data_IF_207833371102
#
_entry.id   IF_207833371102
#
_cell.length_a   1.000
_cell.length_b   1.000
_cell.length_c   1.000
_cell.angle_alpha   90.00
_cell.angle_beta   90.00
_cell.angle_gamma   90.00
#
_symmetry.space_group_name_H-M   'P 1'
#
loop_
_entity.id
_entity.type
_entity.pdbx_description
1 polymer ?
#
# COMPACT_ATOMS: atom_id res chain seq x y z
N UNK A 1 6.08 31.65 45.52
CA UNK A 1 4.70 31.27 44.42
C UNK A 1 5.93 31.36 42.84
N UNK A 2 6.68 30.55 42.77
CA UNK A 2 7.52 30.21 41.43
C UNK A 2 7.00 28.86 40.74
N UNK A 3 6.50 29.13 39.18
CA UNK A 3 5.68 28.72 38.54
C UNK A 3 6.40 27.16 38.13
N UNK A 4 5.81 25.75 38.59
CA UNK A 4 6.37 24.86 37.93
C UNK A 4 5.38 23.85 37.22
N UNK A 5 4.48 24.85 36.89
CA UNK A 5 3.41 24.32 35.73
C UNK A 5 4.27 24.19 34.41
N UNK A 6 5.09 24.71 33.91
CA UNK A 6 5.62 24.29 32.52
C UNK A 6 6.59 23.00 32.12
N UNK A 7 7.03 22.72 33.30
CA UNK A 7 8.09 21.73 32.63
C UNK A 7 6.91 19.94 32.55
N UNK A 8 5.71 19.88 33.22
CA UNK A 8 4.76 19.17 33.45
C UNK A 8 4.19 18.53 31.78
N UNK A 9 3.67 20.10 31.08
CA UNK A 9 3.28 19.91 29.67
C UNK A 9 4.04 19.64 28.99
N UNK A 10 5.46 19.27 29.06
CA UNK A 10 6.38 19.58 27.63
C UNK A 10 6.84 17.83 27.70
N UNK A 11 6.73 17.07 29.00
CA UNK A 11 6.59 15.44 28.91
C UNK A 11 5.45 14.89 28.50
N UNK A 12 4.44 15.46 28.38
CA UNK A 12 2.91 14.59 27.70
C UNK A 12 3.20 14.74 26.44
N UNK A 13 3.88 15.75 25.60
CA UNK A 13 4.20 15.68 24.15
C UNK A 13 5.03 14.53 23.36
N UNK A 14 6.11 14.09 24.59
CA UNK A 14 7.26 13.00 24.14
C UNK A 14 6.25 11.58 24.26
N UNK A 15 5.82 11.54 25.30
CA UNK A 15 4.64 10.40 25.08
C UNK A 15 3.57 10.03 24.38
N UNK A 16 3.66 10.79 23.43
CA UNK A 16 2.35 10.78 22.58
C UNK A 16 2.52 10.13 21.27
N UNK A 17 4.11 10.42 20.98
CA UNK A 17 4.93 9.55 20.23
C UNK A 17 4.84 8.03 20.18
N UNK A 18 4.81 7.58 21.37
CA UNK A 18 5.22 5.76 21.25
C UNK A 18 3.75 5.33 21.34
N UNK A 19 2.60 5.99 21.19
CA UNK A 19 1.54 5.09 21.09
C UNK A 19 1.67 3.93 20.11
N UNK A 20 0.96 2.91 20.02
CA UNK A 20 0.97 1.81 19.28
C UNK A 20 0.03 2.41 17.87
N UNK A 21 0.74 2.13 17.07
CA UNK A 21 -0.88 2.66 16.08
C UNK A 21 -2.09 2.01 16.09
N UNK A 22 -3.12 3.16 16.18
CA UNK A 22 -4.57 2.63 16.81
C UNK A 22 -4.97 1.27 15.67
N UNK A 23 -5.50 0.28 15.96
CA UNK A 23 -5.57 -0.61 14.93
C UNK A 23 -7.11 -0.36 14.64
N UNK A 24 -7.20 -0.39 13.55
CA UNK A 24 -8.60 0.37 13.17
C UNK A 24 -9.39 -1.01 12.05
N UNK A 25 -10.44 -0.63 12.08
CA UNK A 25 -11.23 -1.20 11.12
C UNK A 25 -10.87 -1.41 9.87
N UNK A 26 -10.89 -2.82 9.08
CA UNK A 26 -10.26 -2.72 7.82
C UNK A 26 -10.96 -1.12 6.79
N UNK A 27 -12.11 -0.87 6.78
CA UNK A 27 -12.90 0.20 6.35
C UNK A 27 -12.42 1.27 6.49
N UNK A 28 -12.24 1.85 7.45
CA UNK A 28 -11.76 3.02 8.07
C UNK A 28 -9.96 3.15 7.18
N UNK A 29 -9.81 2.71 7.01
CA UNK A 29 -8.25 2.98 5.76
C UNK A 29 -8.48 3.88 4.78
N UNK A 30 -7.08 4.52 4.07
CA UNK A 30 -7.84 4.69 2.33
C UNK A 30 -7.72 3.79 1.62
N UNK A 31 -7.09 2.40 2.35
CA UNK A 31 -7.43 1.63 0.73
C UNK A 31 -7.70 0.05 1.89
N UNK A 32 -8.54 -0.34 1.35
CA UNK A 32 -9.50 -1.78 2.04
C UNK A 32 -9.61 -3.05 0.89
N UNK A 33 -9.66 -3.96 1.04
CA UNK A 33 -10.05 -5.22 0.23
C UNK A 33 -10.22 -6.63 1.35
N UNK A 34 -10.41 -7.42 0.83
CA UNK A 34 -9.97 -8.74 0.81
C UNK A 34 -8.92 -9.88 0.11
N UNK A 35 -8.78 -10.48 1.12
CA UNK A 35 -6.96 -11.18 0.80
C UNK A 35 -7.86 -13.27 0.83
N UNK A 36 -8.01 -13.51 -0.19
CA UNK A 36 -8.33 -14.78 -0.52
C UNK A 36 -7.52 -15.73 -0.76
N UNK A 37 -7.79 -17.41 -0.87
CA UNK A 37 -7.11 -17.96 -1.24
C UNK A 37 -6.15 -18.54 -0.45
N UNK A 38 -5.83 -20.35 -0.86
CA UNK A 38 -5.24 -21.38 0.13
C UNK A 38 -3.34 -21.00 0.32
N UNK A 39 -3.61 -20.49 1.63
CA UNK A 39 -1.79 -20.00 2.22
C UNK A 39 -1.11 -21.13 3.30
N UNK A 40 -1.73 -22.28 3.11
CA UNK A 40 -1.02 -23.54 4.18
C UNK A 40 -2.03 -23.43 5.49
N UNK A 41 -1.64 -24.48 6.55
CA UNK A 41 -2.51 -24.79 7.43
C UNK A 41 -2.39 -23.71 8.82
N UNK A 42 -1.35 -22.80 8.55
CA UNK A 42 -1.26 -21.69 10.16
C UNK A 42 -0.67 -20.29 8.93
N UNK A 43 -0.49 -19.42 7.94
CA UNK A 43 0.10 -18.71 7.09
C UNK A 43 0.22 -17.41 8.13
N UNK A 44 1.15 -16.69 8.18
CA UNK A 44 1.84 -15.60 8.84
C UNK A 44 1.31 -14.51 7.87
N UNK A 45 0.13 -14.23 7.29
CA UNK A 45 0.22 -13.00 6.70
C UNK A 45 0.33 -11.87 6.91
N UNK A 46 1.35 -10.88 6.14
CA UNK A 46 1.02 -9.33 5.92
C UNK A 46 1.32 -8.93 4.63
N UNK A 47 1.11 -7.42 4.95
CA UNK A 47 0.76 -6.44 3.51
C UNK A 47 2.39 -6.13 3.61
N UNK A 48 2.45 -5.67 2.25
CA UNK A 48 4.03 -4.47 2.25
C UNK A 48 3.17 -3.58 0.40
N UNK A 49 3.66 -2.60 0.82
CA UNK A 49 3.59 -1.54 -0.79
C UNK A 49 4.63 -2.34 -1.31
N UNK A 50 5.17 -2.69 -2.33
CA UNK A 50 6.04 -3.00 -3.69
C UNK A 50 5.71 -1.87 -4.86
N UNK A 51 7.05 -1.94 -5.20
CA UNK A 51 6.89 -0.54 -6.00
C UNK A 51 8.42 0.39 -6.23
N UNK A 52 8.13 0.85 -7.66
CA UNK A 52 9.24 2.07 -7.86
C UNK A 52 8.65 3.58 -8.49
N UNK A 53 9.49 4.06 -7.65
CA UNK A 53 9.44 5.63 -8.21
C UNK A 53 10.28 6.08 -9.76
N UNK A 54 9.89 7.23 -10.25
CA UNK A 54 10.34 7.08 -11.77
C UNK A 54 10.66 8.63 -11.91
N UNK A 55 12.17 8.82 -11.98
CA UNK A 55 13.14 7.84 -12.11
C UNK A 55 13.75 7.50 -10.55
N UNK A 56 13.22 6.99 -9.67
CA UNK A 56 13.50 6.41 -8.19
C UNK A 56 13.70 5.11 -7.79
N UNK A 57 13.63 4.95 -6.24
CA UNK A 57 14.78 3.78 -6.01
C UNK A 57 13.22 2.54 -5.52
N UNK A 58 13.51 1.15 -5.75
CA UNK A 58 12.89 0.29 -5.27
C UNK A 58 11.98 0.71 -3.91
N UNK A 59 10.75 0.27 -3.25
CA UNK A 59 9.84 0.60 -1.88
C UNK A 59 9.42 -0.62 -2.19
N UNK A 60 9.89 -1.36 -0.83
CA UNK A 60 9.32 -2.73 -0.24
C UNK A 60 8.95 -2.25 1.41
N UNK A 61 7.74 -1.70 1.99
CA UNK A 61 7.58 -0.93 2.96
C UNK A 61 6.37 -2.08 3.46
N UNK A 62 6.30 -2.24 4.24
CA UNK A 62 5.53 -3.56 4.99
C UNK A 62 5.20 -2.49 6.29
N UNK A 63 5.93 -1.60 7.12
CA UNK A 63 6.09 -1.07 8.31
C UNK A 63 4.69 0.59 7.96
N UNK A 64 4.28 0.31 6.96
CA UNK A 64 2.77 0.87 6.91
C UNK A 64 1.84 0.71 7.77
N UNK A 65 1.17 1.73 8.12
CA UNK A 65 0.09 1.39 8.73
C UNK A 65 -1.03 0.68 8.12
N UNK A 66 -1.14 -0.60 9.05
CA UNK A 66 -2.57 -1.79 8.06
C UNK A 66 -3.01 -2.64 9.08
N UNK A 67 -3.96 -3.18 8.63
CA UNK A 67 -4.84 -4.13 9.78
C UNK A 67 -5.28 -5.34 8.22
N UNK A 68 -5.08 -6.98 8.96
CA UNK A 68 -5.57 -8.12 8.38
C UNK A 68 -5.85 -8.72 9.35
N UNK A 69 -7.18 -8.82 9.02
CA UNK A 69 -8.19 -10.01 10.17
C UNK A 69 -8.78 -11.03 9.11
N UNK A 70 -9.03 -12.27 10.11
CA UNK A 70 -9.34 -13.18 9.10
C UNK A 70 -11.25 -13.23 9.50
N UNK A 71 -11.38 -13.26 8.37
CA UNK A 71 -13.31 -13.33 7.58
C UNK A 71 -13.91 -14.70 7.73
N UNK A 72 -12.50 -16.00 7.25
CA UNK A 72 -13.43 -17.22 7.43
C UNK A 72 -12.00 -17.74 7.04
N UNK A 73 -12.36 -19.05 6.89
CA UNK A 73 -11.57 -20.01 6.01
C UNK A 73 -10.98 -19.03 5.01
N UNK A 74 -9.42 -19.77 5.12
CA UNK A 74 -8.72 -18.93 3.71
C UNK A 74 -9.19 -17.31 3.47
N UNK A 75 -9.67 -16.59 4.41
CA UNK A 75 -10.36 -15.41 4.03
C UNK A 75 -10.12 -14.17 5.05
N UNK A 76 -9.48 -12.88 4.34
CA UNK A 76 -9.45 -12.04 5.23
C UNK A 76 -9.74 -11.21 4.42
N UNK A 77 -9.77 -9.90 5.48
CA UNK A 77 -10.04 -8.44 5.35
C UNK A 77 -8.68 -7.50 5.91
N UNK A 78 -8.81 -6.63 4.95
CA UNK A 78 -7.41 -5.67 5.21
C UNK A 78 -7.83 -4.12 4.80
N UNK A 79 -6.87 -3.19 5.75
CA UNK A 79 -6.82 -1.84 5.57
C UNK A 79 -5.82 -1.62 5.38
N UNK A 80 -5.38 -0.22 4.61
CA UNK A 80 -3.84 0.10 4.21
C UNK A 80 -3.92 1.08 4.07
N UNK A 81 -2.75 1.90 4.99
CA UNK A 81 -2.70 3.78 5.07
C UNK A 81 -1.39 3.34 3.54
N UNK A 82 -2.21 4.57 2.30
CA UNK A 82 -0.77 4.65 1.12
C UNK A 82 -0.14 5.84 2.02
N UNK A 83 1.19 6.09 1.77
CA UNK A 83 1.91 7.59 2.05
C UNK A 83 1.06 8.12 1.14
N UNK A 84 0.93 9.84 1.90
CA UNK A 84 0.45 10.82 1.44
C UNK A 84 1.19 11.01 0.30
N UNK A 85 0.43 11.37 -0.86
CA UNK A 85 0.80 11.56 -2.20
C UNK A 85 1.80 12.80 -1.96
N UNK A 86 1.85 13.91 -1.49
CA UNK A 86 3.05 14.97 -1.06
C UNK A 86 4.62 14.41 -0.60
N UNK A 87 4.25 12.94 -0.32
CA UNK A 87 5.55 12.40 0.33
C UNK A 87 6.70 11.97 -1.11
N UNK A 88 5.87 12.44 -2.21
CA UNK A 88 6.62 11.25 -3.49
C UNK A 88 6.80 12.71 -4.43
N UNK A 89 7.88 12.74 -4.46
CA UNK A 89 8.62 13.86 -5.36
C UNK A 89 8.49 13.67 -7.12
N UNK A 90 8.64 12.54 -7.31
CA UNK A 90 8.14 11.81 -8.48
C UNK A 90 6.95 11.21 -8.66
N UNK A 91 6.49 10.73 -9.95
CA UNK A 91 5.74 9.58 -10.12
C UNK A 91 6.10 8.26 -9.57
N UNK A 92 5.39 7.33 -9.40
CA UNK A 92 5.55 6.05 -9.29
C UNK A 92 4.54 5.12 -9.33
N UNK A 93 4.87 4.18 -9.25
CA UNK A 93 3.82 2.53 -9.56
C UNK A 93 4.36 2.02 -8.20
N UNK A 94 3.13 1.46 -7.94
CA UNK A 94 3.07 0.66 -6.62
C UNK A 94 2.22 -0.40 -6.82
N UNK A 95 2.34 -1.29 -6.01
CA UNK A 95 1.22 -2.41 -5.56
C UNK A 95 1.31 -2.70 -4.30
N UNK A 96 -0.01 -2.86 -3.21
CA UNK A 96 -0.60 -3.92 -2.36
C UNK A 96 -0.16 -5.05 -2.66
N UNK A 97 1.18 -5.95 -1.84
CA UNK A 97 0.72 -7.15 -1.94
C UNK A 97 0.82 -7.79 -0.62
N UNK A 98 0.15 -9.15 -0.50
CA UNK A 98 0.05 -10.20 0.96
C UNK A 98 0.60 -11.37 0.64
N UNK A 99 1.77 -11.51 1.73
CA UNK A 99 2.64 -12.05 1.43
C UNK A 99 2.96 -13.18 3.27
N UNK A 100 3.40 -14.35 3.28
CA UNK A 100 3.21 -15.03 4.38
C UNK A 100 4.58 -14.99 4.91
N UNK A 101 4.74 -14.20 5.75
CA UNK A 101 6.11 -13.96 6.69
C UNK A 101 6.84 -15.06 7.13
N UNK A 102 7.15 -16.29 6.68
CA UNK A 102 8.06 -17.20 7.01
C UNK A 102 8.95 -16.99 8.37
N UNK A 103 9.71 -16.25 8.02
CA UNK A 103 10.55 -15.55 8.65
C UNK A 103 10.58 -14.52 9.83
N UNK A 104 9.34 -14.32 9.95
CA UNK A 104 8.76 -13.13 10.94
C UNK A 104 9.86 -12.56 10.94
N UNK A 105 10.49 -11.23 9.79
CA UNK A 105 11.22 -10.50 9.51
C UNK A 105 10.39 -8.95 9.33
N UNK A 106 8.85 -9.00 9.28
CA UNK A 106 7.89 -8.29 8.60
C UNK A 106 8.09 -7.68 7.12
N UNK A 107 9.41 -8.13 6.35
CA UNK A 107 9.13 -7.49 5.35
C UNK A 107 9.14 -8.79 3.99
N UNK A 108 8.92 -8.38 3.07
CA UNK A 108 8.76 -9.31 1.90
C UNK A 108 9.94 -9.50 1.40
N UNK A 109 10.25 -10.77 1.46
CA UNK A 109 11.41 -11.27 1.01
C UNK A 109 11.50 -11.95 -0.47
N UNK A 110 12.38 -11.63 -1.33
CA UNK A 110 12.26 -12.21 -2.54
C UNK A 110 12.46 -13.77 -2.23
N UNK A 111 11.38 -14.48 -2.76
CA UNK A 111 11.41 -15.97 -2.90
C UNK A 111 9.99 -16.52 -1.71
N UNK A 112 9.37 -15.38 -1.04
CA UNK A 112 8.30 -15.44 -0.52
C UNK A 112 6.98 -15.71 -0.73
N UNK A 113 6.15 -16.35 -0.49
CA UNK A 113 4.77 -16.63 -1.22
C UNK A 113 4.11 -15.72 -1.28
N UNK A 114 4.02 -14.95 -2.19
CA UNK A 114 2.92 -13.64 -2.09
C UNK A 114 1.63 -13.73 -2.95
N UNK A 115 0.87 -13.02 -2.79
CA UNK A 115 -0.51 -12.60 -3.78
C UNK A 115 -0.76 -11.30 -3.72
N UNK A 116 -1.14 -10.75 -5.55
CA UNK A 116 -1.41 -9.44 -6.09
C UNK A 116 -2.90 -9.60 -6.67
N UNK A 117 -2.96 -8.79 -7.28
CA UNK A 117 -4.25 -8.57 -8.01
C UNK A 117 -3.22 -7.82 -9.51
N UNK A 118 -4.42 -7.69 -10.45
CA UNK A 118 -4.09 -6.73 -11.73
C UNK A 118 -4.17 -5.41 -11.32
N UNK A 119 -4.16 -4.78 -10.46
CA UNK A 119 -4.13 -3.56 -10.53
C UNK A 119 -3.12 -3.04 -10.08
N UNK A 120 -2.96 -1.83 -10.78
CA UNK A 120 -1.58 -0.60 -9.84
C UNK A 120 -1.73 0.12 -9.40
N UNK A 121 -1.54 0.74 -8.34
CA UNK A 121 -1.44 2.25 -7.00
C UNK A 121 -0.39 3.03 -8.20
N UNK A 122 -0.79 4.10 -9.03
CA UNK A 122 0.06 5.06 -10.01
C UNK A 122 -0.32 6.22 -8.93
N UNK A 123 0.87 6.72 -8.68
CA UNK A 123 0.92 8.13 -7.85
C UNK A 123 1.56 9.02 -8.66
N UNK A 124 1.46 9.98 -8.78
CA UNK A 124 1.73 11.39 -9.43
C UNK A 124 1.96 12.88 -8.91
N UNK A 125 2.65 13.69 -8.57
CA UNK A 125 2.76 14.64 -7.99
C UNK A 125 1.68 15.99 -8.94
N UNK A 126 1.76 15.73 -9.89
CA UNK A 126 1.13 16.93 -10.90
C UNK A 126 -0.10 16.12 -11.40
N UNK A 127 -1.09 16.48 -12.05
CA UNK A 127 -1.72 16.05 -13.50
C UNK A 127 -1.04 16.43 -14.67
N UNK A 128 -1.12 14.92 -15.79
CA UNK A 128 0.01 15.00 -16.99
C UNK A 128 -0.07 13.90 -17.56
N UNK A 129 0.71 13.69 -18.53
CA UNK A 129 0.61 12.29 -19.17
C UNK A 129 1.47 11.46 -18.73
N UNK A 130 1.90 10.44 -18.27
CA UNK A 130 2.50 9.10 -17.51
C UNK A 130 3.31 8.80 -18.73
N UNK A 131 4.38 8.56 -19.51
CA UNK A 131 4.94 8.07 -20.32
C UNK A 131 4.67 6.69 -19.82
N UNK A 132 4.67 5.39 -20.34
CA UNK A 132 4.65 3.89 -20.47
C UNK A 132 6.01 3.60 -20.07
N UNK A 133 5.65 2.46 -18.69
CA UNK A 133 7.17 2.16 -18.06
C UNK A 133 7.21 0.67 -18.61
N UNK A 134 7.99 0.05 -18.44
CA UNK A 134 8.41 -1.41 -18.04
C UNK A 134 8.66 -1.39 -16.90
N UNK A 135 7.85 -2.11 -15.88
CA UNK A 135 8.45 -2.33 -14.60
C UNK A 135 9.49 -3.67 -14.38
N UNK A 136 10.03 -3.12 -13.39
CA UNK A 136 10.83 -3.92 -12.90
C UNK A 136 10.46 -5.55 -12.34
N UNK A 137 11.24 -6.65 -12.76
CA UNK A 137 11.04 -8.39 -12.88
C UNK A 137 10.62 -8.48 -11.34
N UNK A 138 11.25 -7.54 -10.56
CA UNK A 138 10.66 -7.58 -8.93
C UNK A 138 9.24 -7.09 -8.50
N UNK A 139 8.68 -6.85 -9.05
CA UNK A 139 7.55 -6.23 -9.40
C UNK A 139 6.49 -6.96 -9.64
N UNK A 140 7.22 -8.32 -9.98
CA UNK A 140 5.90 -9.14 -10.80
C UNK A 140 6.25 -8.61 -12.13
N UNK A 141 7.55 -9.45 -12.97
CA UNK A 141 7.11 -10.14 -14.20
C UNK A 141 7.15 -9.03 -16.00
N UNK A 142 8.21 -8.38 -15.46
CA UNK A 142 8.29 -7.42 -16.49
C UNK A 142 7.47 -6.74 -17.45
N UNK A 143 6.17 -6.15 -16.64
CA UNK A 143 4.76 -6.04 -17.20
C UNK A 143 5.28 -4.31 -17.85
N UNK A 144 4.92 -3.79 -18.82
CA UNK A 144 4.85 -3.16 -19.20
C UNK A 144 2.91 -2.14 -19.08
N UNK A 145 3.18 -1.08 -18.19
CA UNK A 145 2.06 0.02 -18.11
C UNK A 145 2.43 0.80 -19.59
N UNK A 146 1.18 1.03 -20.07
CA UNK A 146 1.14 2.09 -21.44
C UNK A 146 1.06 3.28 -21.05
N UNK A 147 1.37 4.32 -22.03
CA UNK A 147 1.10 5.44 -21.67
C UNK A 147 -0.29 5.99 -21.55
N UNK A 148 -0.51 6.64 -20.59
CA UNK A 148 -1.92 7.21 -19.53
C UNK A 148 -2.00 8.54 -19.05
N UNK A 149 -2.80 8.52 -18.90
CA UNK A 149 -3.62 10.28 -18.13
C UNK A 149 -3.42 10.18 -16.50
N UNK A 150 -3.02 10.71 -16.10
CA UNK A 150 -2.85 10.76 -14.47
C UNK A 150 -3.41 12.09 -13.85
N UNK A 151 -3.81 11.96 -12.37
CA UNK A 151 -4.07 13.03 -11.78
C UNK A 151 -3.14 13.02 -10.73
N UNK A 152 -2.99 14.41 -10.14
CA UNK A 152 -2.07 14.78 -9.08
C UNK A 152 -2.96 13.84 -7.74
N UNK A 153 -2.07 13.11 -7.00
CA UNK A 153 -2.73 12.00 -6.13
C UNK A 153 -2.26 10.51 -6.50
N UNK A 154 -3.38 9.79 -5.90
CA UNK A 154 -3.45 7.90 -6.42
C UNK A 154 -4.34 8.11 -7.34
N UNK A 155 -3.55 7.22 -8.34
CA UNK A 155 -4.62 6.59 -8.98
C UNK A 155 -4.81 5.04 -10.03
N UNK A 156 -6.08 4.22 -9.64
CA UNK A 156 -5.69 3.22 -9.64
C UNK A 156 -6.07 2.78 -11.26
N UNK A 157 -4.81 1.91 -11.33
CA UNK A 157 -5.15 1.35 -13.04
C UNK A 157 -5.37 -0.15 -12.79
N UNK A 158 -6.83 -0.11 -13.47
CA UNK A 158 -6.72 -1.75 -13.80
C UNK A 158 -6.74 -2.10 -14.91
N UNK A 159 -6.12 -3.19 -15.50
CA UNK A 159 -5.35 -3.63 -16.39
C UNK A 159 -6.74 -4.46 -17.00
N UNK A 160 -7.58 -4.92 -16.62
CA UNK A 160 -8.66 -5.84 -17.00
C UNK A 160 -9.59 -4.63 -17.89
N UNK A 161 -9.54 -3.67 -17.54
CA UNK A 161 -10.48 -2.51 -18.39
C UNK A 161 -9.52 -1.71 -19.25
N UNK A 162 -10.15 -1.15 -20.61
CA UNK A 162 -9.59 -0.30 -21.61
C UNK A 162 -9.13 0.64 -20.62
N UNK A 163 -8.03 1.18 -20.94
CA UNK A 163 -7.66 2.53 -21.17
C UNK A 163 -8.71 3.48 -21.73
N UNK A 164 -8.91 4.79 -20.57
CA UNK A 164 -9.60 5.94 -21.07
C UNK A 164 -10.19 6.99 -20.01
N UNK A 165 -10.95 7.77 -20.09
CA UNK A 165 -11.49 8.65 -19.36
C UNK A 165 -11.56 7.96 -17.57
N UNK A 166 -12.21 6.82 -17.79
CA UNK A 166 -12.24 5.69 -16.56
C UNK A 166 -11.14 5.63 -15.62
N UNK A 167 -10.05 5.17 -16.49
CA UNK A 167 -8.80 4.00 -16.64
C UNK A 167 -7.52 4.77 -17.04
N UNK A 168 -6.68 5.30 -16.07
CA UNK A 168 -6.64 5.01 -14.69
C UNK A 168 -7.70 5.86 -13.99
N UNK A 169 -8.48 5.77 -12.65
CA UNK A 169 -9.07 6.49 -11.52
C UNK A 169 -8.21 6.91 -10.57
N UNK A 170 -8.29 8.35 -10.83
CA UNK A 170 -8.12 9.01 -9.30
C UNK A 170 -9.13 8.90 -8.00
N UNK A 171 -8.45 8.23 -6.80
CA UNK A 171 -8.75 8.01 -5.73
C UNK A 171 -8.51 8.79 -4.24
N UNK A 172 -9.28 8.85 -3.54
CA UNK A 172 -8.73 9.26 -1.85
C UNK A 172 -9.09 7.98 -1.35
N UNK A 173 -9.99 7.46 -1.32
CA UNK A 173 -10.77 5.98 -0.89
C UNK A 173 -10.84 4.97 -1.85
N UNK A 174 -10.02 3.67 -1.58
CA UNK A 174 -10.41 3.06 -2.85
C UNK A 174 -10.73 1.51 -1.42
N UNK A 175 -11.89 0.97 -2.24
CA UNK A 175 -12.49 -0.62 -1.50
C UNK A 175 -12.57 -1.51 -2.40
N UNK A 176 -12.58 -2.24 -2.01
CA UNK A 176 -12.98 -3.67 -3.04
C UNK A 176 -11.25 -3.92 -3.46
N UNK A 177 -9.92 -3.75 -3.32
CA UNK A 177 -8.76 -3.82 -3.62
C UNK A 177 -8.72 -5.46 -3.37
N UNK A 178 -9.24 -6.34 -4.02
CA UNK A 178 -8.65 -7.76 -3.66
C UNK A 178 -7.88 -8.15 -4.08
N UNK A 179 -7.25 -9.57 -3.19
CA UNK A 179 -6.03 -9.74 -3.36
C UNK A 179 -6.22 -11.42 -3.59
N UNK A 180 -6.09 -12.13 -4.13
CA UNK A 180 -6.08 -13.24 -4.51
C UNK A 180 -5.14 -14.37 -4.68
N UNK A 181 -5.03 -15.46 -4.11
CA UNK A 181 -4.05 -16.64 -4.46
C UNK A 181 -4.10 -17.83 -5.26
#
# INVERSE_FOLDING_TARGET
>A
MRSVLPALLLLSVVLVACRPQEVRAPDAYPLAGAVSGRWGDSPRLRLALVGTGIPGAVKNDSAIGQNLVSSGLNSWEFGFDLPAPGVFNVAGVYQVVVFDDANNDTKYNVGETFARNRQWLIVSPVNGDFSGVNLPDFLGGAEALPPMKLRSGWNLYDQSRPLGASNPSAFTTLRDYDLSR
#
